data_IF_544391086132
#
_entry.id   IF_544391086132
#
_cell.length_a   1.000
_cell.length_b   1.000
_cell.length_c   1.000
_cell.angle_alpha   90.00
_cell.angle_beta   90.00
_cell.angle_gamma   90.00
#
_symmetry.space_group_name_H-M   'P 1'
#
loop_
_entity.id
_entity.type
_entity.pdbx_description
1 polymer ?
#
# COMPACT_ATOMS: atom_id res chain seq x y z
N UNK A 1 9.51 -3.22 -49.67
CA UNK A 1 9.99 -2.22 -49.16
C UNK A 1 8.77 -2.00 -47.93
N UNK A 2 9.37 -2.54 -46.61
CA UNK A 2 8.73 -2.45 -45.23
C UNK A 2 9.74 -1.69 -43.83
N UNK A 3 8.74 -0.42 -44.12
CA UNK A 3 9.19 0.76 -43.03
C UNK A 3 8.41 0.43 -41.91
N UNK A 4 8.82 -0.87 -40.94
CA UNK A 4 8.33 -0.60 -39.90
C UNK A 4 9.65 -0.37 -38.46
N UNK A 5 9.88 0.97 -38.43
CA UNK A 5 10.93 1.41 -37.63
C UNK A 5 10.15 1.34 -36.38
N UNK A 6 10.26 0.11 -35.83
CA UNK A 6 10.01 -0.77 -34.77
C UNK A 6 11.16 0.01 -33.74
N UNK A 7 10.69 0.98 -33.00
CA UNK A 7 11.78 1.40 -31.71
C UNK A 7 11.46 0.93 -30.88
N UNK A 8 12.52 -0.02 -30.76
CA UNK A 8 12.01 -1.10 -29.22
C UNK A 8 12.86 -0.20 -28.04
N UNK A 9 11.38 0.50 -27.71
CA UNK A 9 11.47 1.04 -26.63
C UNK A 9 11.66 -0.16 -25.49
N UNK A 10 11.51 -0.77 -25.03
CA UNK A 10 12.12 -1.47 -24.16
C UNK A 10 13.46 -1.93 -24.51
N UNK A 11 14.33 -2.00 -25.03
CA UNK A 11 15.96 -2.26 -25.35
C UNK A 11 16.44 -1.17 -25.15
N UNK A 12 15.56 0.29 -25.37
CA UNK A 12 16.06 1.56 -24.99
C UNK A 12 15.91 2.19 -23.29
N UNK A 13 14.69 1.04 -22.85
CA UNK A 13 14.40 1.45 -21.53
C UNK A 13 15.28 0.32 -20.89
N UNK A 14 15.59 -0.85 -20.98
CA UNK A 14 16.53 -1.85 -20.47
C UNK A 14 17.68 -1.26 -19.86
N UNK A 15 18.57 -0.56 -21.10
CA UNK A 15 19.78 -0.75 -21.46
C UNK A 15 20.04 0.55 -20.26
N UNK A 16 19.20 1.30 -19.52
CA UNK A 16 19.21 2.19 -18.68
C UNK A 16 19.88 2.00 -17.01
N UNK A 17 20.67 2.33 -16.32
CA UNK A 17 20.86 1.53 -15.22
C UNK A 17 20.14 2.01 -13.99
N UNK A 18 19.35 1.58 -13.33
CA UNK A 18 18.40 1.57 -12.14
C UNK A 18 19.17 3.23 -11.27
N UNK A 19 18.71 4.39 -11.06
CA UNK A 19 19.66 5.16 -10.90
C UNK A 19 18.93 5.03 -9.07
N UNK A 20 20.06 5.30 -8.21
CA UNK A 20 20.63 5.43 -7.13
C UNK A 20 18.76 6.11 -6.03
N UNK A 21 18.19 6.71 -6.80
CA UNK A 21 17.30 7.12 -6.20
C UNK A 21 16.20 6.38 -6.72
N UNK A 22 15.89 6.00 -7.54
CA UNK A 22 14.88 4.49 -7.84
C UNK A 22 15.02 3.30 -6.88
N UNK A 23 16.29 2.78 -7.05
CA UNK A 23 16.81 2.27 -5.15
C UNK A 23 16.44 2.61 -4.18
N UNK A 24 16.18 3.92 -3.98
CA UNK A 24 15.96 4.74 -2.64
C UNK A 24 14.53 4.16 -2.28
N UNK A 25 13.66 4.74 -3.93
CA UNK A 25 12.24 4.29 -3.48
C UNK A 25 11.51 3.15 -3.47
N UNK A 26 12.48 2.40 -3.89
CA UNK A 26 12.42 0.87 -4.11
C UNK A 26 12.17 0.10 -2.34
N UNK A 27 13.17 0.49 -1.95
CA UNK A 27 13.53 0.55 -0.30
C UNK A 27 12.38 1.10 0.54
N UNK A 28 12.11 2.50 -0.03
CA UNK A 28 11.00 2.87 0.91
C UNK A 28 9.82 2.30 0.70
N UNK A 29 9.33 2.09 -0.43
CA UNK A 29 8.17 1.10 -0.50
C UNK A 29 8.53 -0.48 -0.47
N UNK A 30 9.22 -0.92 -0.40
CA UNK A 30 9.59 -2.36 0.81
C UNK A 30 9.35 -2.13 2.09
N UNK A 31 9.65 -0.98 2.78
CA UNK A 31 9.81 -0.70 3.91
C UNK A 31 8.09 -0.71 4.54
N UNK A 32 7.58 0.46 3.85
CA UNK A 32 6.46 0.67 3.72
C UNK A 32 5.21 -0.51 3.64
N UNK A 33 5.40 -1.38 2.12
CA UNK A 33 4.55 -2.50 2.48
C UNK A 33 4.53 -3.59 3.53
N UNK A 34 5.99 -3.95 4.15
CA UNK A 34 6.23 -4.53 5.12
C UNK A 34 5.42 -4.24 6.45
N UNK A 35 5.40 -2.51 6.44
CA UNK A 35 4.82 -2.03 8.15
C UNK A 35 3.32 -2.41 7.77
N UNK A 36 2.92 -2.12 6.62
CA UNK A 36 1.28 -2.25 6.07
C UNK A 36 0.90 -3.49 7.09
N UNK A 37 1.83 -4.73 6.53
CA UNK A 37 1.04 -6.33 6.41
C UNK A 37 1.70 -6.23 7.75
N UNK A 38 2.33 -5.61 8.29
CA UNK A 38 2.68 -5.98 10.25
C UNK A 38 1.36 -5.17 11.07
N UNK A 39 0.85 -4.56 10.57
CA UNK A 39 -0.10 -3.96 11.42
C UNK A 39 -1.62 -4.42 11.01
N UNK A 40 -1.47 -5.20 10.08
CA UNK A 40 -2.61 -5.87 9.58
C UNK A 40 -2.76 -7.19 10.47
N UNK A 41 -1.67 -7.54 10.34
CA UNK A 41 -1.49 -9.02 11.73
C UNK A 41 -1.62 -8.74 12.85
N UNK A 42 -1.03 -7.65 13.27
CA UNK A 42 -1.02 -6.96 15.54
C UNK A 42 -2.58 -6.91 15.11
N UNK A 43 -3.21 -6.15 14.02
CA UNK A 43 -4.72 -5.99 14.55
C UNK A 43 -5.50 -7.17 14.54
N UNK A 44 -5.42 -8.21 13.88
CA UNK A 44 -5.86 -9.62 13.40
C UNK A 44 -5.81 -10.43 15.02
N UNK A 45 -4.45 -10.09 16.49
CA UNK A 45 -4.62 -10.54 16.99
C UNK A 45 -4.99 -9.57 18.15
N UNK A 46 -5.18 -8.01 18.03
CA UNK A 46 -5.87 -7.41 19.22
C UNK A 46 -7.34 -7.29 19.00
N UNK A 47 -7.68 -8.11 17.64
CA UNK A 47 -9.24 -7.64 17.56
C UNK A 47 -10.12 -8.82 18.74
N UNK A 48 -9.68 -9.65 18.67
CA UNK A 48 -10.33 -10.76 19.88
C UNK A 48 -10.29 -10.52 21.48
N UNK A 49 -8.65 -9.57 21.70
CA UNK A 49 -8.94 -9.41 22.76
C UNK A 49 -9.86 -7.81 23.20
N UNK A 50 -9.70 -6.58 22.40
CA UNK A 50 -10.51 -6.15 22.15
C UNK A 50 -11.76 -6.19 22.28
N UNK A 51 -12.73 -7.17 21.73
CA UNK A 51 -13.81 -7.71 21.79
C UNK A 51 -14.54 -8.11 22.95
N UNK A 52 -13.70 -8.72 24.05
CA UNK A 52 -13.68 -9.18 25.36
C UNK A 52 -13.22 -8.11 26.23
N UNK A 53 -12.83 -6.85 25.80
CA UNK A 53 -12.41 -6.13 26.57
C UNK A 53 -13.20 -4.65 26.57
N UNK A 54 -13.69 -4.47 26.00
CA UNK A 54 -15.29 -3.99 25.29
C UNK A 54 -15.85 -4.08 25.36
N UNK A 55 -16.46 -5.38 25.41
CA UNK A 55 -17.97 -6.12 25.17
C UNK A 55 -18.86 -6.48 23.85
N UNK A 56 -17.76 -5.72 22.69
CA UNK A 56 -18.45 -5.71 21.75
C UNK A 56 -18.65 -7.01 20.47
N UNK A 57 -19.43 -6.78 19.86
CA UNK A 57 -19.59 -8.25 18.77
C UNK A 57 -17.89 -8.42 17.86
N UNK A 58 -17.62 -9.15 17.53
CA UNK A 58 -16.93 -9.53 16.13
C UNK A 58 -17.97 -8.86 15.19
N UNK A 59 -18.87 -8.79 14.66
CA UNK A 59 -19.87 -8.28 13.45
C UNK A 59 -19.48 -7.04 13.81
N UNK A 60 -19.43 -6.08 14.84
CA UNK A 60 -19.07 -4.52 14.94
C UNK A 60 -17.48 -3.99 14.69
N UNK A 61 -16.79 -5.15 14.68
CA UNK A 61 -15.41 -4.62 14.32
C UNK A 61 -15.37 -4.32 12.74
N UNK A 62 -16.25 -5.01 11.94
CA UNK A 62 -16.00 -5.25 10.43
C UNK A 62 -16.35 -3.58 9.88
N UNK A 63 -17.44 -2.97 10.75
CA UNK A 63 -17.41 -1.10 10.62
C UNK A 63 -16.78 -0.42 11.00
N UNK A 64 -15.87 -0.67 12.15
CA UNK A 64 -14.80 -0.02 12.69
C UNK A 64 -13.29 0.22 11.98
N UNK A 65 -13.25 -1.15 11.41
CA UNK A 65 -12.32 -1.51 10.18
C UNK A 65 -12.59 -0.74 8.75
N UNK A 66 -13.53 -0.56 8.59
CA UNK A 66 -14.55 -0.01 7.47
C UNK A 66 -14.48 1.91 7.67
N UNK A 67 -14.68 2.20 9.05
CA UNK A 67 -14.20 3.90 9.73
C UNK A 67 -12.54 3.81 9.35
N UNK A 68 -11.54 3.51 9.44
CA UNK A 68 -10.60 3.61 9.51
C UNK A 68 -10.14 3.55 7.58
N UNK A 69 -10.61 3.11 7.03
CA UNK A 69 -10.49 2.63 5.72
C UNK A 69 -11.03 4.21 4.91
N UNK A 70 -12.43 4.29 5.46
CA UNK A 70 -13.49 5.64 5.15
C UNK A 70 -12.50 6.86 5.25
N UNK A 71 -11.56 6.97 6.65
CA UNK A 71 -10.98 8.03 6.97
C UNK A 71 -9.81 8.10 5.95
N UNK A 72 -8.77 6.99 5.29
CA UNK A 72 -7.80 6.87 4.23
C UNK A 72 -8.34 7.88 3.05
N UNK A 73 -9.92 7.05 2.66
CA UNK A 73 -10.49 7.39 1.28
C UNK A 73 -11.00 9.14 1.29
N UNK A 74 -11.08 9.79 2.47
CA UNK A 74 -11.14 11.13 2.69
C UNK A 74 -10.43 12.27 2.73
N UNK A 75 -8.96 11.30 3.32
CA UNK A 75 -7.78 12.24 3.40
C UNK A 75 -6.96 11.90 2.00
N UNK A 76 -7.17 11.21 0.87
CA UNK A 76 -6.74 11.04 0.08
C UNK A 76 -7.57 12.09 -1.08
N UNK A 77 -9.00 12.03 -1.04
CA UNK A 77 -9.95 13.07 -1.58
C UNK A 77 -9.43 14.54 -0.53
N UNK A 78 -8.93 15.03 0.06
CA UNK A 78 -8.93 15.90 0.88
C UNK A 78 -7.33 16.72 0.06
N UNK A 79 -6.09 16.27 -0.75
CA UNK A 79 -4.70 16.50 -0.68
C UNK A 79 -4.10 15.99 0.70
N UNK A 80 -4.93 15.57 1.98
CA UNK A 80 -4.07 15.35 2.60
C UNK A 80 -2.73 14.12 3.10
N UNK A 81 -2.89 13.80 1.70
CA UNK A 81 -1.80 12.02 1.61
C UNK A 81 -0.25 12.48 1.08
N UNK A 82 0.07 13.58 1.18
CA UNK A 82 1.28 14.18 1.65
C UNK A 82 2.18 14.89 2.51
#
# INVERSE_FOLDING_TARGET
>A
MNHTNVVDVKAWIDTRPVSRSQWNVLLLCFIIIMLDGYDAAVMGFVAPALIEDWGISRAEMGPILGAAMFGVAIGAGSGAAF
#
